data_IF_353351925973
#
_entry.id   IF_353351925973
#
_cell.length_a   1.000
_cell.length_b   1.000
_cell.length_c   1.000
_cell.angle_alpha   90.00
_cell.angle_beta   90.00
_cell.angle_gamma   90.00
#
_symmetry.space_group_name_H-M   'P 1'
#
loop_
_entity.id
_entity.type
_entity.pdbx_description
1 polymer ?
#
# COMPACT_ATOMS: atom_id res chain seq x y z
N UNK A 1 -31.18 32.56 18.24
CA UNK A 1 -29.92 32.46 17.20
C UNK A 1 -29.14 31.71 18.26
N UNK A 2 -29.73 30.30 18.35
CA UNK A 2 -28.48 29.57 19.12
C UNK A 2 -28.33 28.33 18.62
N UNK A 3 -28.89 28.02 17.63
CA UNK A 3 -29.00 26.64 17.59
C UNK A 3 -28.27 26.22 16.05
N UNK A 4 -27.55 27.28 15.25
CA UNK A 4 -26.50 26.92 14.00
C UNK A 4 -25.27 26.61 14.64
N UNK A 5 -24.89 27.23 15.71
CA UNK A 5 -23.18 27.14 16.22
C UNK A 5 -23.05 25.54 16.20
N UNK A 6 -23.61 24.65 17.06
CA UNK A 6 -23.50 23.93 17.52
C UNK A 6 -23.25 23.07 16.36
N UNK A 7 -23.91 22.65 15.18
CA UNK A 7 -23.74 21.95 13.92
C UNK A 7 -22.37 21.71 13.46
N UNK A 8 -21.42 22.68 13.43
CA UNK A 8 -20.52 22.88 12.49
C UNK A 8 -19.05 22.45 13.20
N UNK A 9 -19.26 22.48 14.46
CA UNK A 9 -18.38 21.67 15.32
C UNK A 9 -18.27 20.36 15.61
N UNK A 10 -19.52 19.92 15.12
CA UNK A 10 -19.34 18.00 14.95
C UNK A 10 -18.90 17.53 13.94
N UNK A 11 -19.22 18.49 12.59
CA UNK A 11 -18.50 17.98 11.37
C UNK A 11 -16.67 18.27 11.65
N UNK A 12 -16.57 18.97 11.85
CA UNK A 12 -14.80 19.12 12.14
C UNK A 12 -14.23 17.98 13.36
N UNK A 13 -15.43 17.43 13.65
CA UNK A 13 -14.51 16.51 15.35
C UNK A 13 -15.01 15.07 14.17
N UNK A 14 -15.25 14.72 13.55
CA UNK A 14 -15.51 13.72 12.67
C UNK A 14 -14.37 13.29 11.46
N UNK A 15 -13.99 14.29 10.79
CA UNK A 15 -13.10 14.25 9.99
C UNK A 15 -11.09 14.34 10.60
N UNK A 16 -11.06 14.67 11.77
CA UNK A 16 -9.84 14.37 12.62
C UNK A 16 -9.01 13.20 13.35
N UNK A 17 -10.70 12.45 13.74
CA UNK A 17 -10.26 11.25 13.99
C UNK A 17 -9.53 10.12 13.17
N UNK A 18 -9.70 10.23 11.60
CA UNK A 18 -9.02 9.61 10.83
C UNK A 18 -7.92 9.54 10.19
N UNK A 19 -7.60 11.10 10.37
CA UNK A 19 -6.02 11.37 10.68
C UNK A 19 -4.96 11.53 11.44
N UNK A 20 -5.99 11.34 12.58
CA UNK A 20 -4.67 11.15 13.79
C UNK A 20 -4.32 9.65 13.73
N UNK A 21 -5.28 8.90 14.03
CA UNK A 21 -4.61 7.59 14.11
C UNK A 21 -3.94 6.99 13.01
N UNK A 22 -3.83 7.19 11.30
CA UNK A 22 -2.88 6.73 10.67
C UNK A 22 -1.33 7.26 10.94
N UNK A 23 -1.37 8.51 11.12
CA UNK A 23 -0.10 9.44 11.74
C UNK A 23 0.26 9.39 13.07
N UNK A 24 -0.65 8.22 13.91
CA UNK A 24 0.15 7.55 15.48
C UNK A 24 0.41 6.65 14.81
N UNK A 25 0.18 5.62 14.16
CA UNK A 25 0.39 4.63 13.69
C UNK A 25 1.70 4.32 12.54
N UNK A 26 1.81 5.69 12.10
CA UNK A 26 3.47 5.53 11.12
C UNK A 26 4.42 6.37 11.66
N UNK A 27 4.12 7.03 13.09
CA UNK A 27 5.18 7.59 13.99
C UNK A 27 6.12 7.30 14.21
N UNK A 28 6.15 5.35 14.67
CA UNK A 28 7.48 4.66 14.64
C UNK A 28 8.07 4.77 13.46
N UNK A 29 7.59 4.60 12.07
CA UNK A 29 8.30 4.03 11.08
C UNK A 29 8.65 5.48 10.17
N UNK A 30 8.49 6.82 10.57
CA UNK A 30 9.33 8.00 10.30
C UNK A 30 10.82 8.06 10.42
N UNK A 31 11.39 7.92 11.19
CA UNK A 31 12.87 8.19 11.12
C UNK A 31 13.48 6.78 9.95
N UNK A 32 13.02 5.95 9.62
CA UNK A 32 13.08 4.96 9.20
C UNK A 32 13.07 5.71 7.14
N UNK A 33 11.87 5.66 7.05
CA UNK A 33 11.27 6.41 6.29
C UNK A 33 11.77 7.79 5.91
N UNK A 34 12.36 8.84 6.66
CA UNK A 34 13.23 9.48 6.32
C UNK A 34 14.93 8.93 5.88
N UNK A 35 15.37 8.40 6.19
CA UNK A 35 16.65 7.79 6.04
C UNK A 35 17.07 8.02 4.33
N UNK A 36 18.12 8.39 4.11
CA UNK A 36 18.92 7.97 2.67
C UNK A 36 18.54 6.63 1.95
N UNK A 37 18.63 6.94 0.65
CA UNK A 37 17.61 5.21 -0.10
C UNK A 37 18.45 4.29 0.44
N UNK A 38 19.82 4.06 0.47
CA UNK A 38 20.70 2.70 0.91
C UNK A 38 20.71 2.15 2.29
N UNK A 39 20.88 3.41 3.42
CA UNK A 39 20.65 3.16 4.80
C UNK A 39 18.99 2.36 5.15
N UNK A 40 18.18 3.13 4.30
CA UNK A 40 16.44 2.90 4.60
C UNK A 40 16.69 1.41 4.22
N UNK A 41 16.89 1.15 2.76
CA UNK A 41 16.46 -0.27 2.52
C UNK A 41 17.73 -1.30 3.40
N UNK A 42 18.72 -1.10 3.74
CA UNK A 42 19.45 -2.08 4.66
C UNK A 42 19.02 -2.08 6.15
N UNK A 43 18.17 -1.32 6.66
CA UNK A 43 17.35 -1.11 8.40
C UNK A 43 16.03 -1.65 7.59
N UNK A 44 15.44 -1.72 6.81
CA UNK A 44 13.94 -2.51 6.08
C UNK A 44 14.27 -3.96 5.87
N UNK A 45 15.30 -4.41 5.42
CA UNK A 45 15.62 -5.63 5.05
C UNK A 45 16.16 -6.12 6.38
N UNK A 46 16.52 -5.85 7.45
CA UNK A 46 16.52 -6.06 8.93
C UNK A 46 15.17 -6.71 9.98
N UNK A 47 13.72 -5.91 9.43
CA UNK A 47 12.63 -6.02 10.16
C UNK A 47 11.84 -7.35 9.67
N UNK A 48 10.76 -7.56 10.52
CA UNK A 48 10.19 -8.69 10.12
C UNK A 48 9.41 -8.31 8.66
N UNK A 49 8.72 -9.38 8.07
CA UNK A 49 7.73 -9.27 6.65
C UNK A 49 6.63 -8.25 7.13
N UNK A 50 6.03 -8.44 8.22
CA UNK A 50 4.78 -7.46 8.20
C UNK A 50 5.34 -6.26 8.77
N UNK A 51 6.85 -6.04 9.61
CA UNK A 51 7.22 -4.70 9.87
C UNK A 51 7.52 -3.99 8.65
N UNK A 52 8.15 -4.76 7.55
CA UNK A 52 8.31 -4.36 6.20
C UNK A 52 7.37 -3.62 5.15
N UNK A 53 6.36 -4.51 5.67
CA UNK A 53 4.84 -3.77 4.92
C UNK A 53 4.73 -2.81 5.64
N UNK A 54 4.67 -2.84 6.91
CA UNK A 54 4.15 -1.45 7.29
C UNK A 54 4.82 -0.15 7.20
N UNK A 55 6.11 -0.26 7.08
CA UNK A 55 7.22 0.80 6.40
C UNK A 55 6.56 1.38 5.21
N UNK A 56 6.67 0.33 4.11
CA UNK A 56 6.02 0.53 2.94
C UNK A 56 4.67 1.25 2.74
N UNK A 57 4.04 0.67 3.56
CA UNK A 57 2.46 1.38 4.01
C UNK A 57 1.97 2.73 4.20
N UNK A 58 2.95 2.84 5.27
CA UNK A 58 3.37 4.41 5.78
C UNK A 58 4.31 5.04 4.79
N UNK A 59 5.42 4.78 3.98
CA UNK A 59 5.80 5.55 3.36
C UNK A 59 4.97 5.62 2.23
N UNK A 60 3.89 4.68 1.58
CA UNK A 60 3.02 5.61 0.59
C UNK A 60 1.99 6.36 0.89
N UNK A 61 1.62 6.64 2.34
CA UNK A 61 0.84 7.69 2.94
C UNK A 61 1.56 8.72 3.07
N UNK A 62 2.47 8.41 3.76
CA UNK A 62 2.90 10.12 3.81
C UNK A 62 4.16 11.09 3.54
N UNK A 63 4.54 10.41 2.10
CA UNK A 63 5.61 10.55 1.73
C UNK A 63 5.49 10.40 -0.41
N UNK A 64 5.79 11.50 -1.11
CA UNK A 64 5.62 12.05 -2.13
C UNK A 64 7.05 12.63 -2.90
N UNK A 65 7.63 11.66 -4.05
CA UNK A 65 6.98 10.47 -4.49
C UNK A 65 7.09 9.01 -4.38
N UNK A 66 6.33 8.41 -3.70
CA UNK A 66 5.70 6.82 -2.79
C UNK A 66 7.18 5.83 -3.43
N UNK A 67 8.05 6.70 -4.46
CA UNK A 67 8.74 4.95 -5.20
C UNK A 67 10.32 5.54 -4.42
N UNK A 68 10.08 4.89 -2.75
CA UNK A 68 11.44 4.40 -2.17
C UNK A 68 12.24 3.22 -2.14
N UNK A 69 12.26 2.73 -2.88
CA UNK A 69 12.84 1.40 -3.54
C UNK A 69 11.76 -0.07 -2.25
N UNK A 70 11.54 0.62 -1.46
CA UNK A 70 10.62 -0.13 -0.27
C UNK A 70 9.62 -1.54 -0.88
N UNK A 71 9.05 -1.23 -1.53
CA UNK A 71 8.21 -1.67 -2.71
C UNK A 71 9.28 -3.40 -3.21
N UNK A 72 9.99 -2.99 -3.74
CA UNK A 72 11.14 -3.93 -4.39
C UNK A 72 11.53 -4.91 -2.54
N UNK A 73 11.78 -4.27 -1.73
CA UNK A 73 12.53 -4.84 -0.24
C UNK A 73 10.85 -5.64 -0.04
N UNK A 74 9.98 -5.13 -0.09
CA UNK A 74 8.69 -5.91 0.55
C UNK A 74 8.63 -7.42 -0.61
N UNK A 75 8.42 -7.29 -1.96
CA UNK A 75 8.20 -7.85 -2.78
C UNK A 75 9.61 -9.28 -3.21
N UNK A 76 10.72 -8.59 -2.69
CA UNK A 76 11.73 -9.75 -2.40
C UNK A 76 11.43 -10.94 -1.43
N UNK A 77 10.45 -10.71 -0.46
CA UNK A 77 10.36 -11.93 0.27
C UNK A 77 9.72 -13.10 -0.38
N UNK A 78 9.05 -12.85 -2.23
CA UNK A 78 8.88 -13.98 -2.91
C UNK A 78 7.45 -14.61 -2.20
N UNK A 79 7.21 -15.69 -2.48
CA UNK A 79 5.77 -16.41 -2.04
C UNK A 79 5.18 -16.40 -0.58
N UNK A 80 6.73 -16.08 0.44
CA UNK A 80 6.18 -15.82 1.96
C UNK A 80 5.52 -15.04 2.25
N UNK A 81 5.59 -13.40 1.52
CA UNK A 81 4.88 -12.27 2.17
C UNK A 81 3.59 -12.37 1.31
N UNK A 82 3.29 -13.22 0.90
CA UNK A 82 1.83 -13.68 -0.09
C UNK A 82 0.40 -13.90 0.78
N UNK A 83 0.25 -14.44 1.95
CA UNK A 83 -0.44 -14.57 2.75
C UNK A 83 -0.64 -13.52 3.23
N UNK A 84 0.24 -12.37 4.03
CA UNK A 84 0.03 -11.15 4.29
C UNK A 84 -0.76 -10.64 3.37
N UNK A 85 0.27 -10.35 2.75
CA UNK A 85 -0.70 -8.81 1.23
C UNK A 85 -2.28 -9.88 0.76
N UNK A 86 -2.22 -10.60 0.32
CA UNK A 86 -3.83 -11.16 0.51
C UNK A 86 -4.60 -10.95 1.92
N UNK A 87 -3.93 -11.37 2.63
CA UNK A 87 -5.07 -10.64 4.06
C UNK A 87 -5.23 -9.41 4.03
N UNK A 88 -4.60 -8.78 3.67
CA UNK A 88 -3.96 -7.02 3.85
C UNK A 88 -5.24 -6.54 2.34
N UNK A 89 -5.12 -6.99 1.17
CA UNK A 89 -6.20 -6.83 -0.07
C UNK A 89 -7.56 -6.96 0.62
N UNK A 90 -7.98 -7.93 1.31
CA UNK A 90 -9.48 -7.95 1.91
C UNK A 90 -9.94 -6.44 2.63
N UNK A 91 -9.29 -6.18 3.20
CA UNK A 91 -9.34 -5.24 3.93
C UNK A 91 -9.18 -3.44 3.62
N UNK A 92 -8.43 -3.65 2.73
CA UNK A 92 -7.70 -2.58 2.60
C UNK A 92 -8.96 -1.67 1.75
N UNK A 93 -8.23 -0.25 2.19
CA UNK A 93 -9.26 0.57 1.04
C UNK A 93 -8.66 0.60 -0.19
N UNK A 94 -9.17 1.59 -1.35
CA UNK A 94 -9.09 1.82 -2.42
C UNK A 94 -7.14 2.21 -3.19
N UNK A 95 -6.83 2.79 -1.86
CA UNK A 95 -5.17 3.39 -1.94
C UNK A 95 -4.20 2.04 -1.35
N UNK A 96 -5.06 1.39 -0.73
CA UNK A 96 -3.94 0.49 -0.35
C UNK A 96 -4.22 -0.74 -1.24
N UNK A 97 -5.30 -0.86 -1.91
CA UNK A 97 -5.17 -2.02 -3.02
C UNK A 97 -4.04 -1.46 -4.02
N UNK A 98 -4.13 -0.23 -4.59
CA UNK A 98 -3.06 0.20 -5.36
C UNK A 98 -1.47 0.26 -4.68
N UNK A 99 -1.33 0.57 -3.39
CA UNK A 99 -0.28 -0.24 -3.14
C UNK A 99 0.09 -1.54 -2.83
N UNK A 100 -0.69 -2.53 -2.82
CA UNK A 100 -0.23 -3.81 -2.71
C UNK A 100 -0.14 -4.57 -4.09
N UNK A 101 -0.86 -4.24 -5.27
CA UNK A 101 -0.82 -4.27 -6.55
C UNK A 101 0.63 -3.72 -6.97
N UNK A 102 0.68 -2.90 -6.87
CA UNK A 102 2.13 -1.97 -6.99
C UNK A 102 3.47 -3.46 -6.52
N UNK A 103 3.47 -3.38 -5.24
CA UNK A 103 3.96 -5.03 -4.33
C UNK A 103 4.26 -6.25 -5.77
N UNK A 104 2.79 -6.42 -5.96
CA UNK A 104 2.62 -7.64 -6.85
C UNK A 104 3.39 -7.95 -8.39
N UNK A 105 3.54 -5.96 -9.14
CA UNK A 105 3.65 -5.73 -10.04
C UNK A 105 5.15 -5.99 -9.97
N UNK A 106 6.08 -5.62 -8.83
CA UNK A 106 7.40 -5.67 -8.40
C UNK A 106 7.84 -7.12 -8.52
N UNK A 107 6.75 -8.14 -7.68
CA UNK A 107 7.23 -9.09 -7.70
C UNK A 107 7.32 -10.19 -9.10
N UNK A 108 6.44 -9.95 -9.82
CA UNK A 108 6.35 -10.28 -11.39
C UNK A 108 8.00 -9.61 -12.30
N UNK A 109 8.24 -8.08 -11.97
CA UNK A 109 8.67 -7.78 -12.81
C UNK A 109 10.56 -7.95 -12.04
N UNK A 110 10.24 -8.00 -11.19
CA UNK A 110 12.21 -8.48 -10.86
C UNK A 110 11.96 -10.31 -10.45
N UNK A 111 11.09 -11.14 -10.95
CA UNK A 111 11.12 -12.62 -10.97
C UNK A 111 11.04 -12.97 -9.70
N UNK A 112 10.50 -12.55 -8.74
CA UNK A 112 10.71 -12.47 -7.06
C UNK A 112 9.56 -13.74 -6.61
N UNK A 113 8.83 -13.95 -7.96
CA UNK A 113 7.70 -14.64 -7.88
C UNK A 113 6.18 -13.96 -9.17
N UNK A 114 5.85 -15.60 -10.20
CA UNK A 114 5.37 -15.42 -11.15
C UNK A 114 4.09 -15.29 -10.78
N UNK A 115 3.21 -14.37 -10.56
CA UNK A 115 1.94 -13.82 -10.35
C UNK A 115 0.79 -13.99 -11.30
N UNK A 116 1.57 -13.88 -12.27
CA UNK A 116 0.95 -13.58 -13.48
C UNK A 116 -0.35 -15.35 -13.93
N UNK A 117 1.16 -16.02 -13.47
CA UNK A 117 1.06 -17.73 -13.67
C UNK A 117 0.02 -18.61 -12.70
N UNK A 118 -0.40 -17.49 -11.45
CA UNK A 118 -1.33 -18.10 -10.10
C UNK A 118 -2.54 -17.25 -10.57
N UNK A 119 -3.45 -18.07 -11.23
CA UNK A 119 -4.82 -17.88 -11.33
C UNK A 119 -5.71 -17.01 -10.00
N UNK A 120 -5.62 -17.85 -8.59
CA UNK A 120 -6.05 -17.59 -7.97
C UNK A 120 -5.97 -16.67 -6.81
N UNK A 121 -4.40 -15.88 -7.37
CA UNK A 121 -4.04 -14.91 -7.21
C UNK A 121 -4.38 -13.44 -7.82
N UNK A 122 -4.53 -14.10 -9.54
CA UNK A 122 -5.02 -13.37 -10.01
C UNK A 122 -6.40 -12.67 -9.95
N UNK A 123 -7.24 -13.64 -10.03
CA UNK A 123 -8.57 -13.48 -9.64
C UNK A 123 -8.93 -12.34 -8.29
N UNK A 124 -8.11 -12.88 -6.91
CA UNK A 124 -8.18 -12.10 -5.74
C UNK A 124 -7.69 -10.56 -6.12
N UNK A 125 -6.38 -10.23 -7.37
CA UNK A 125 -6.25 -9.24 -7.86
C UNK A 125 -7.21 -8.19 -8.34
N UNK A 126 -7.81 -9.16 -9.36
CA UNK A 126 -9.18 -8.56 -9.65
C UNK A 126 -10.33 -8.10 -9.31
N UNK A 127 -10.31 -8.75 -7.79
CA UNK A 127 -11.61 -8.78 -7.25
C UNK A 127 -11.23 -7.54 -6.45
N UNK A 128 -9.96 -7.29 -5.79
CA UNK A 128 -9.01 -6.27 -5.38
C UNK A 128 -9.74 -4.51 -6.14
N UNK A 129 -9.42 -5.01 -7.63
CA UNK A 129 -9.07 -4.34 -8.53
C UNK A 129 -10.81 -3.89 -8.71
N UNK A 130 -11.43 -4.46 -8.58
CA UNK A 130 -12.84 -3.81 -8.76
C UNK A 130 -13.57 -2.96 -7.71
N UNK A 131 -13.36 -3.46 -6.99
CA UNK A 131 -13.41 -2.24 -5.36
C UNK A 131 -13.22 -1.05 -5.20
N UNK A 132 -12.19 -0.56 -6.61
CA UNK A 132 -12.02 0.63 -6.49
C UNK A 132 -12.79 1.50 -7.28
N UNK A 133 -13.40 2.65 -6.86
CA UNK A 133 -14.59 3.16 -6.92
C UNK A 133 -14.02 4.52 -7.93
N UNK A 134 -12.62 5.07 -7.10
CA UNK A 134 -11.87 6.72 -7.91
C UNK A 134 -10.86 6.16 -9.18
N UNK A 135 -11.46 6.82 -10.31
CA UNK A 135 -11.24 6.66 -11.43
C UNK A 135 -9.76 6.53 -11.53
N UNK A 136 -9.12 7.50 -10.79
CA UNK A 136 -7.12 7.86 -11.31
C UNK A 136 -7.14 6.66 -10.86
N UNK A 137 -7.39 6.24 -9.35
CA UNK A 137 -6.69 5.13 -8.79
C UNK A 137 -6.73 3.78 -9.51
N UNK A 138 -8.15 3.92 -10.34
CA UNK A 138 -8.55 2.35 -10.88
C UNK A 138 -7.72 2.21 -11.88
N UNK A 139 -7.39 3.76 -12.54
CA UNK A 139 -6.27 3.19 -13.85
C UNK A 139 -4.85 2.89 -13.74
N UNK A 140 -4.47 4.00 -12.13
CA UNK A 140 -3.05 3.07 -11.87
C UNK A 140 -3.24 1.85 -11.87
N UNK A 141 -4.16 1.07 -11.29
CA UNK A 141 -4.90 -0.02 -10.46
C UNK A 141 -4.67 -1.15 -11.97
N UNK A 142 -5.40 -0.33 -12.98
CA UNK A 142 -5.23 -1.27 -14.75
C UNK A 142 -4.14 -1.30 -14.98
N UNK A 143 -3.34 -0.53 -14.57
CA UNK A 143 -1.58 -0.37 -15.39
C UNK A 143 -0.99 -1.16 -14.60
N UNK A 144 -1.42 -1.50 -13.46
CA UNK A 144 -0.63 -2.41 -12.47
C UNK A 144 -0.88 -3.89 -13.02
N UNK A 145 -1.80 -3.78 -13.39
CA UNK A 145 -2.65 -5.77 -13.59
C UNK A 145 -2.48 -5.87 -14.93
N UNK A 146 -2.22 -5.12 -15.94
CA UNK A 146 -1.37 -4.97 -17.28
C UNK A 146 0.18 -5.50 -17.42
N UNK A 147 0.81 -4.15 -16.23
CA UNK A 147 2.59 -4.87 -16.40
C UNK A 147 2.69 -6.10 -15.53
N UNK A 148 1.72 -6.90 -15.01
CA UNK A 148 1.73 -7.94 -13.78
C UNK A 148 1.52 -9.26 -14.76
N UNK A 149 0.36 -8.75 -15.72
CA UNK A 149 0.45 -9.89 -17.15
C UNK A 149 1.63 -9.66 -18.30
N UNK A 150 2.60 -9.01 -17.93
CA UNK A 150 3.29 -9.27 -19.10
C UNK A 150 3.12 -8.23 -20.17
N UNK A 151 2.13 -7.64 -20.14
CA UNK A 151 1.24 -6.85 -21.22
C UNK A 151 1.77 -4.84 -21.50
N UNK A 152 2.53 -4.61 -21.96
CA UNK A 152 2.91 -3.15 -22.09
C UNK A 152 2.63 -2.94 -23.35
#
# INVERSE_FOLDING_TARGET
>A
MIKATLLIAFTMMLMSACTHSLRDQCSQWTPIIHMNAALRESKVLKLSREQQYEVYFCAMRFMHPPHLGIAITVASNGEKIIPLLRHRLKKSDEREIVDILFVFEQMEANEFFSVSTNETLMDELNLGRSRIGNKVLKSIADDSMRRIRGLD
#
